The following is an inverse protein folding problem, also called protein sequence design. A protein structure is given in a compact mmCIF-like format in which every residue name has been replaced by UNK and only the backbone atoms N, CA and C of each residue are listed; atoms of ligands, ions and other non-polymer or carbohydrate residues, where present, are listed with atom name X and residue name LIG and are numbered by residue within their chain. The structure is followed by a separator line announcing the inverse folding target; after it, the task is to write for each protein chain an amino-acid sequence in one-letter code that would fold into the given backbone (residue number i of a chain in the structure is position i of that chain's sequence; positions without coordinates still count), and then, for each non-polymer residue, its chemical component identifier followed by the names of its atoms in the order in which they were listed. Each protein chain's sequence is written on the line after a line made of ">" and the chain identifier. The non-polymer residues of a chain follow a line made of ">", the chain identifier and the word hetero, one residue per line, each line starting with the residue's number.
data_IF_555524877657
#
_entry.id   IF_555524877657
#
_cell.length_a   1.000
_cell.length_b   1.000
_cell.length_c   1.000
_cell.angle_alpha   90.00
_cell.angle_beta   90.00
_cell.angle_gamma   90.00
#
_symmetry.space_group_name_H-M   'P 1'
#
loop_
_entity.id
_entity.type
_entity.pdbx_description
1 polymer ?
#
# COMPACT_ATOMS: atom_id res chain seq x y z
N UNK A 1 -2.28 -8.62 -15.71
CA UNK A 1 -2.06 -8.55 -14.45
C UNK A 1 -2.55 -7.34 -14.04
N UNK A 2 -4.10 -7.21 -13.56
CA UNK A 2 -4.82 -6.10 -13.58
C UNK A 2 -4.60 -4.95 -12.48
N UNK A 3 -3.54 -5.35 -11.20
CA UNK A 3 -2.81 -4.27 -10.23
C UNK A 3 -1.94 -3.62 -11.21
N UNK A 4 -1.61 -4.00 -11.74
CA UNK A 4 0.04 -3.40 -12.13
C UNK A 4 -0.32 -2.57 -13.35
N UNK A 5 -1.52 -2.93 -14.37
CA UNK A 5 -2.39 -2.23 -15.02
C UNK A 5 -3.17 -1.33 -14.82
N UNK A 6 -3.94 -1.39 -13.40
CA UNK A 6 -4.28 -0.29 -13.02
C UNK A 6 -3.45 1.04 -12.59
N UNK A 7 -2.49 0.22 -12.08
CA UNK A 7 -1.55 1.58 -11.21
C UNK A 7 -0.84 2.33 -12.64
N UNK A 8 -0.29 1.88 -13.28
CA UNK A 8 0.52 2.57 -14.66
C UNK A 8 -0.60 3.38 -15.22
N UNK A 9 -1.76 2.93 -15.27
CA UNK A 9 -2.83 3.73 -16.17
C UNK A 9 -3.29 5.30 -15.40
N UNK A 10 -2.80 5.02 -13.77
CA UNK A 10 -3.06 5.92 -12.86
C UNK A 10 -1.74 6.96 -13.18
N UNK A 11 -0.82 6.35 -12.98
CA UNK A 11 0.54 7.07 -13.44
C UNK A 11 0.40 7.90 -14.59
N UNK A 12 -0.11 7.64 -15.64
CA UNK A 12 -0.25 7.67 -16.71
C UNK A 12 -1.40 8.60 -16.50
N UNK A 13 -2.04 9.09 -15.93
CA UNK A 13 -3.68 10.08 -15.96
C UNK A 13 -4.40 9.75 -16.86
N UNK A 14 -4.80 8.09 -16.95
CA UNK A 14 -5.73 7.50 -18.07
C UNK A 14 -6.46 7.03 -17.35
N UNK A 15 -6.72 6.85 -15.59
CA UNK A 15 -7.99 6.35 -15.37
C UNK A 15 -7.81 7.69 -13.74
N UNK A 16 -8.62 8.01 -12.81
CA UNK A 16 -8.72 8.63 -12.28
C UNK A 16 -8.54 7.98 -11.00
N UNK A 17 -8.55 8.51 -9.42
CA UNK A 17 -8.41 8.00 -8.15
C UNK A 17 -9.70 6.90 -8.08
N UNK A 18 -11.05 7.27 -8.67
CA UNK A 18 -12.04 6.91 -8.29
C UNK A 18 -12.02 5.27 -8.44
N UNK A 19 -11.89 5.44 -9.58
CA UNK A 19 -11.57 4.20 -10.73
C UNK A 19 -10.10 3.43 -10.39
N UNK A 20 -8.97 4.00 -10.06
CA UNK A 20 -8.05 2.92 -9.42
C UNK A 20 -9.00 2.37 -7.84
N UNK A 21 -9.21 2.99 -6.95
CA UNK A 21 -9.97 2.71 -5.82
C UNK A 21 -10.60 1.81 -6.04
N UNK A 22 -11.51 1.73 -7.08
CA UNK A 22 -12.95 0.68 -7.43
C UNK A 22 -12.31 -0.43 -7.85
N UNK A 23 -11.19 0.13 -8.80
CA UNK A 23 -10.57 -1.60 -9.36
C UNK A 23 -9.73 -2.53 -8.33
N UNK A 24 -9.30 -1.80 -7.63
CA UNK A 24 -7.85 -2.41 -6.69
C UNK A 24 -8.94 -2.92 -5.64
N UNK A 25 -10.09 -1.73 -4.64
CA UNK A 25 -11.18 -3.11 -3.98
C UNK A 25 -11.76 -4.08 -4.78
N UNK A 26 -12.07 -4.06 -5.52
CA UNK A 26 -12.78 -5.76 -6.61
C UNK A 26 -11.55 -6.47 -6.35
N UNK A 27 -10.56 -6.16 -6.70
CA UNK A 27 -9.19 -7.30 -6.89
C UNK A 27 -8.72 -7.97 -5.58
N UNK A 28 -8.99 -6.89 -4.46
CA UNK A 28 -8.54 -7.24 -3.23
C UNK A 28 -9.98 -8.33 -2.06
N UNK A 29 -11.09 -7.45 -3.00
CA UNK A 29 -12.38 -8.11 -2.31
C UNK A 29 -12.17 -9.91 -3.54
N UNK A 30 -11.79 -9.97 -4.46
CA UNK A 30 -11.48 -11.44 -4.96
C UNK A 30 -10.62 -12.14 -4.71
N UNK A 31 -9.30 -11.62 -4.25
CA UNK A 31 -8.50 -12.02 -3.59
C UNK A 31 -8.86 -12.93 -1.99
N UNK A 32 -9.36 -12.04 -1.34
CA UNK A 32 -10.10 -12.91 0.20
C UNK A 32 -11.20 -13.85 0.04
N UNK A 33 -11.62 -13.94 -1.22
CA UNK A 33 -12.88 -14.24 -1.31
C UNK A 33 -12.79 -15.96 -2.44
N UNK A 34 -11.33 -15.26 -2.93
CA UNK A 34 -11.13 -16.86 -3.10
C UNK A 34 -10.41 -18.04 -2.53
N UNK A 35 -9.91 -17.08 -1.63
CA UNK A 35 -8.84 -17.41 0.06
C UNK A 35 -10.39 -18.31 0.69
N UNK A 36 -11.54 -17.70 0.97
CA UNK A 36 -12.60 -18.31 1.82
C UNK A 36 -13.54 -19.05 1.01
N UNK A 37 -13.17 -19.18 -0.25
CA UNK A 37 -14.06 -20.18 -1.12
C UNK A 37 -13.00 -21.65 -1.22
N UNK A 38 -11.98 -21.68 -0.52
CA UNK A 38 -10.88 -22.23 -0.56
C UNK A 38 -10.83 -22.96 1.31
N UNK A 39 -11.70 -22.38 1.92
CA UNK A 39 -12.22 -22.94 3.67
C UNK A 39 -10.72 -22.46 4.34
N UNK A 40 -9.91 -21.96 3.78
CA UNK A 40 -8.94 -21.45 5.05
C UNK A 40 -9.29 -20.93 6.38
N UNK A 41 -9.43 -21.66 7.28
CA UNK A 41 -9.40 -21.24 8.64
C UNK A 41 -8.62 -19.70 9.13
N UNK A 42 -7.79 -19.57 8.34
CA UNK A 42 -7.05 -18.21 9.13
C UNK A 42 -6.92 -17.20 7.06
N UNK A 43 -7.29 -16.26 7.22
CA UNK A 43 -7.35 -15.59 5.60
C UNK A 43 -6.07 -14.71 6.01
N UNK A 44 -4.53 -14.24 5.49
CA UNK A 44 -4.25 -13.01 5.66
C UNK A 44 -4.79 -11.61 5.29
N UNK A 45 -4.70 -10.93 6.11
CA UNK A 45 -5.22 -9.47 6.04
C UNK A 45 -4.47 -8.43 6.48
N UNK A 46 -4.06 -7.45 5.19
CA UNK A 46 -3.03 -6.11 5.34
C UNK A 46 -2.02 -6.42 4.46
N UNK A 47 -1.52 -7.93 3.80
CA UNK A 47 -0.51 -7.95 2.75
C UNK A 47 -0.86 -7.38 1.68
N UNK A 48 -1.88 -6.82 1.13
CA UNK A 48 -2.52 -6.26 -0.39
C UNK A 48 -1.61 -4.51 0.05
N UNK A 49 -0.71 -4.37 -1.04
CA UNK A 49 0.17 -3.29 -1.02
C UNK A 49 -0.47 -2.29 -2.69
N UNK A 50 0.26 -1.42 -2.54
CA UNK A 50 0.27 -0.09 -3.95
C UNK A 50 1.39 -0.31 -5.05
N UNK A 51 2.20 -0.93 -3.48
CA UNK A 51 3.58 -0.94 -3.82
C UNK A 51 4.38 -1.48 -3.09
N UNK A 52 4.90 -1.66 -1.54
CA UNK A 52 5.50 -2.18 -1.27
C UNK A 52 5.37 -2.10 0.27
N UNK A 53 4.66 -3.23 0.77
CA UNK A 53 4.05 -3.53 2.59
C UNK A 53 5.39 -3.01 3.81
N UNK A 54 6.21 -2.80 3.19
CA UNK A 54 7.20 -1.98 4.18
C UNK A 54 7.61 -0.23 3.91
N UNK A 55 6.98 0.34 2.75
CA UNK A 55 6.15 1.42 3.27
C UNK A 55 4.89 1.50 3.21
N UNK A 56 4.06 0.40 3.31
CA UNK A 56 2.52 1.25 3.44
C UNK A 56 2.87 1.33 5.41
N UNK A 57 4.38 0.13 5.69
CA UNK A 57 4.24 0.91 7.53
C UNK A 57 4.68 1.66 8.05
N UNK A 58 5.72 2.36 7.18
CA UNK A 58 6.20 3.60 6.93
C UNK A 58 5.47 4.63 6.89
N UNK A 59 4.17 4.50 6.14
CA UNK A 59 3.23 5.40 6.59
C UNK A 59 2.55 5.41 7.36
N UNK A 60 1.69 4.12 8.07
CA UNK A 60 1.04 3.88 8.88
C UNK A 60 1.51 4.47 10.12
N UNK A 61 2.88 4.23 10.26
CA UNK A 61 3.75 5.07 11.43
C UNK A 61 4.40 6.28 11.52
N UNK A 62 3.88 7.06 10.28
CA UNK A 62 4.15 8.14 9.98
C UNK A 62 5.98 8.46 9.64
N UNK A 63 6.26 7.18 9.32
CA UNK A 63 7.80 7.60 9.36
C UNK A 63 8.04 7.49 7.65
N UNK A 64 7.77 9.16 7.48
CA UNK A 64 7.61 9.73 6.15
C UNK A 64 9.38 10.64 5.88
N UNK A 65 9.89 10.24 4.49
CA UNK A 65 11.35 10.85 4.53
C UNK A 65 11.18 12.28 4.91
N UNK A 66 12.10 13.36 5.33
CA UNK A 66 11.85 14.63 5.46
C UNK A 66 11.79 15.52 4.44
N UNK A 67 12.22 15.31 3.06
CA UNK A 67 11.56 15.90 1.82
C UNK A 67 9.97 16.03 1.38
N UNK A 68 9.20 14.83 2.15
CA UNK A 68 8.02 14.88 2.03
C UNK A 68 6.96 14.84 3.19
N UNK A 69 7.92 15.34 4.09
CA UNK A 69 6.80 15.81 5.52
C UNK A 69 6.11 16.56 5.26
N UNK A 70 5.07 16.89 6.69
CA UNK A 70 3.96 17.61 5.88
C UNK A 70 2.36 17.39 5.27
N UNK A 71 3.13 16.32 4.20
CA UNK A 71 1.85 15.59 3.38
C UNK A 71 0.63 15.24 3.89
N UNK A 72 -0.25 15.15 3.18
CA UNK A 72 -1.38 14.31 4.11
C UNK A 72 -0.56 12.90 3.32
N UNK A 73 -1.36 11.90 4.40
CA UNK A 73 -1.08 10.52 4.15
C UNK A 73 -2.20 9.90 2.97
N UNK A 74 -1.72 9.53 1.65
CA UNK A 74 -2.09 9.26 0.85
C UNK A 74 -1.69 8.52 -0.47
N UNK A 75 -2.50 7.77 -1.19
CA UNK A 75 -1.74 7.06 -2.06
C UNK A 75 -0.84 7.83 -3.00
N UNK A 76 -1.29 9.10 -3.43
CA UNK A 76 0.11 10.17 -4.16
C UNK A 76 1.04 10.02 -3.07
N UNK A 77 1.06 10.66 -2.11
CA UNK A 77 2.34 10.02 -1.13
C UNK A 77 3.38 9.00 -1.20
N UNK A 78 2.31 8.26 -1.23
CA UNK A 78 2.79 6.62 -0.94
C UNK A 78 3.80 6.29 -2.49
N UNK A 79 2.70 6.81 -4.21
CA UNK A 79 3.81 6.76 -5.06
C UNK A 79 5.02 7.80 -5.27
N UNK A 80 4.99 8.93 -4.71
CA UNK A 80 5.68 10.16 -4.52
C UNK A 80 7.08 9.61 -3.95
N UNK A 81 7.03 8.89 -2.55
CA UNK A 81 8.32 8.28 -1.98
C UNK A 81 8.26 6.63 -2.61
N UNK A 82 7.89 5.87 -3.47
CA UNK A 82 8.25 4.85 -4.19
C UNK A 82 9.10 5.30 -5.64
N UNK A 83 8.55 6.51 -6.22
CA UNK A 83 8.98 6.41 -7.77
C UNK A 83 9.86 8.00 -7.39
N UNK A 84 9.98 8.89 -6.41
CA UNK A 84 10.04 10.48 -6.32
C UNK A 84 8.75 10.57 -7.37
N UNK A 85 9.47 12.57 -7.37
CA UNK A 85 8.38 13.38 -8.56
C UNK A 85 9.28 14.30 -9.16
N UNK A 86 8.46 15.38 -9.53
CA UNK A 86 9.55 16.62 -9.96
C UNK A 86 10.31 16.98 -9.24
N UNK A 87 10.33 16.86 -8.11
CA UNK A 87 10.97 18.18 -7.02
C UNK A 87 11.74 17.07 -6.20
N UNK A 88 11.51 16.16 -5.78
CA UNK A 88 12.15 14.90 -5.04
C UNK A 88 12.22 13.97 -5.39
N UNK A 89 13.99 12.96 -5.43
CA UNK A 89 14.19 11.79 -5.30
C UNK A 89 13.35 10.89 -4.66
N UNK A 90 13.05 9.13 -5.50
CA UNK A 90 12.41 8.36 -4.64
C UNK A 90 13.39 7.60 -3.51
N UNK A 91 12.93 7.36 -2.76
CA UNK A 91 13.62 6.30 -1.82
C UNK A 91 14.31 5.38 -1.91
N UNK A 92 15.45 4.70 -1.30
CA UNK A 92 16.08 3.60 -2.23
C UNK A 92 15.16 2.13 -1.79
N UNK A 93 15.50 1.36 -2.87
CA UNK A 93 14.69 -0.12 -2.87
C UNK A 93 16.05 -0.97 -2.83
N UNK A 94 15.69 -1.81 -1.95
CA UNK A 94 16.93 -3.16 -1.31
C UNK A 94 16.07 -4.50 -1.63
N UNK A 95 16.86 -5.08 -1.50
CA UNK A 95 15.96 -6.81 -2.04
C UNK A 95 16.32 -7.28 0.04
N UNK A 96 14.59 -7.37 -0.36
CA UNK A 96 14.02 -8.09 0.42
C UNK A 96 14.50 -9.63 1.12
N UNK A 97 15.69 -9.69 1.77
CA UNK A 97 16.23 -10.80 2.56
C UNK A 97 17.15 -11.18 1.44
N UNK A 98 17.08 -12.67 1.02
CA UNK A 98 17.33 -13.68 -0.10
C UNK A 98 16.46 -13.86 -1.34
N UNK A 99 15.43 -13.16 -1.15
CA UNK A 99 14.55 -12.89 -2.41
C UNK A 99 15.01 -12.20 -3.80
N UNK A 100 13.83 -12.33 -4.86
CA UNK A 100 13.94 -10.97 -5.62
C UNK A 100 12.58 -10.13 -5.53
N UNK A 101 12.52 -10.50 -4.56
CA UNK A 101 10.93 -8.86 -3.99
C UNK A 101 12.67 -7.51 -3.37
N UNK A 102 12.04 -6.57 -4.12
CA UNK A 102 12.38 -4.98 -3.47
C UNK A 102 11.74 -4.02 -2.53
N UNK A 103 11.82 -4.13 -1.47
CA UNK A 103 11.19 -2.95 -0.69
C UNK A 103 11.75 -1.90 -0.36
N UNK A 104 11.07 -0.51 0.04
CA UNK A 104 11.40 0.46 0.36
C UNK A 104 11.93 0.87 1.25
N UNK A 105 13.39 1.23 1.92
CA UNK A 105 13.98 1.63 2.54
C UNK A 105 13.83 2.61 3.66
N UNK A 106 12.73 2.52 4.90
CA UNK A 106 12.17 3.30 5.52
C UNK A 106 13.65 4.64 6.33
N UNK A 107 13.09 6.13 5.93
CA UNK A 107 14.52 6.85 6.47
C UNK A 107 13.66 7.93 8.08
N UNK A 108 14.33 7.68 8.76
CA UNK A 108 14.23 7.97 10.23
C UNK A 108 14.19 9.31 10.25
N UNK A 109 14.87 10.05 9.27
CA UNK A 109 15.42 11.44 9.75
C UNK A 109 14.40 12.58 10.52
N UNK A 110 14.58 12.63 11.74
CA UNK A 110 13.60 13.93 11.80
C UNK A 110 12.11 13.82 11.78
N UNK A 111 11.77 12.48 12.30
CA UNK A 111 10.41 11.68 12.35
C UNK A 111 10.27 11.67 13.48
N UNK A 112 8.69 12.15 13.58
CA UNK A 112 7.72 11.53 15.04
C UNK A 112 6.76 10.36 14.98
N UNK A 113 7.11 9.22 15.31
CA UNK A 113 6.29 7.94 14.77
C UNK A 113 5.19 8.42 15.39
N UNK A 114 4.22 7.81 15.08
CA UNK A 114 2.06 8.13 15.11
C UNK A 114 1.68 7.61 14.04
N UNK A 115 0.55 7.22 14.86
CA UNK A 115 -0.65 6.18 14.06
C UNK A 115 -1.87 7.74 13.92
N UNK A 116 -2.36 7.89 12.56
CA UNK A 116 -3.03 8.85 12.28
C UNK A 116 -4.29 8.21 11.81
N UNK A 117 -4.09 7.27 10.86
CA UNK A 117 -5.00 6.56 10.27
C UNK A 117 -4.53 5.02 10.34
N UNK A 118 -5.46 4.47 11.02
CA UNK A 118 -5.53 2.34 11.27
C UNK A 118 -5.52 2.05 9.77
N UNK A 119 -4.90 1.93 8.98
CA UNK A 119 -4.85 1.30 7.24
C UNK A 119 -5.56 -0.23 7.57
N UNK A 120 -4.60 -0.86 8.76
CA UNK A 120 -4.71 -2.50 8.82
C UNK A 120 -5.99 -2.43 9.27
N UNK A 121 -6.63 -1.67 10.73
CA UNK A 121 -7.88 -1.79 10.57
C UNK A 121 -9.13 -1.81 9.99
N UNK A 122 -8.82 -0.77 9.24
CA UNK A 122 -10.06 -0.71 7.88
C UNK A 122 -9.64 -1.87 7.08
N UNK A 123 -8.74 -2.53 6.99
CA UNK A 123 -8.67 -3.68 5.71
C UNK A 123 -9.31 -5.11 6.78
N UNK A 124 -9.00 -4.88 7.69
CA UNK A 124 -9.43 -6.22 8.67
C UNK A 124 -11.10 -5.87 8.74
N UNK A 125 -11.74 -4.87 9.52
CA UNK A 125 -13.05 -4.58 9.28
C UNK A 125 -13.80 -4.90 7.75
N UNK A 126 -12.96 -4.86 6.82
CA UNK A 126 -13.62 -4.49 5.60
C UNK A 126 -13.52 -6.17 5.10
N UNK A 127 -12.60 -6.42 5.63
CA UNK A 127 -13.04 -8.78 5.42
C UNK A 127 -13.70 -9.13 6.09
N UNK A 128 -13.82 -8.64 7.72
CA UNK A 128 -14.82 -8.62 8.09
C UNK A 128 -16.76 -9.07 7.84
N UNK A 129 -16.79 -7.41 7.40
CA UNK A 129 -17.70 -7.09 6.18
C UNK A 129 -18.34 -7.99 5.33
N UNK A 130 -17.69 -8.54 4.84
CA UNK A 130 -17.58 -9.75 3.44
C UNK A 130 -17.79 -11.15 4.02
N UNK A 131 -17.80 -11.63 5.81
CA UNK A 131 -17.76 -12.30 6.13
C UNK A 131 -16.55 -13.59 5.76
N UNK A 132 -15.61 -12.46 5.85
CA UNK A 132 -14.13 -13.37 5.50
C UNK A 132 -13.45 -13.81 7.34
N UNK A 133 -12.72 -14.82 7.48
CA UNK A 133 -11.99 -15.25 8.37
C UNK A 133 -11.03 -14.63 8.84
N UNK A 134 -10.56 -13.31 8.89
CA UNK A 134 -9.72 -12.91 9.24
C UNK A 134 -8.79 -13.14 10.45
#
# INVERSE_FOLDING_TARGET
>A
MEWKKAIENYWAHKIDKAELDQTLTDLHKENLLLQKNYHLDSIPVGDFSLYDHILDTSLLFNIIPERFQGREVNDDLLFDIARGNKEHVASALIKWFNTNYHYIVPEWDNVEPKVEKNTLLERFKYAQSINVNA
#
